data_IF_045818998228
#
_entry.id   IF_045818998228
#
_cell.length_a   1.000
_cell.length_b   1.000
_cell.length_c   1.000
_cell.angle_alpha   90.00
_cell.angle_beta   90.00
_cell.angle_gamma   90.00
#
_symmetry.space_group_name_H-M   'P 1'
#
loop_
_entity.id
_entity.type
_entity.pdbx_description
1 polymer ?
#
# COMPACT_ATOMS: atom_id res chain seq x y z
N UNK A 1 -17.33 -45.22 -9.65
CA UNK A 1 -16.94 -46.29 -9.25
C UNK A 1 -15.40 -45.12 -9.67
N UNK A 2 -14.87 -45.29 -8.76
CA UNK A 2 -13.62 -44.94 -8.58
C UNK A 2 -12.94 -44.03 -7.78
N UNK A 3 -12.63 -45.03 -6.38
CA UNK A 3 -12.51 -44.20 -4.75
C UNK A 3 -11.07 -44.17 -4.92
N UNK A 4 -11.20 -42.63 -4.02
CA UNK A 4 -9.81 -42.51 -2.96
C UNK A 4 -8.86 -42.33 -3.81
N UNK A 5 -8.08 -40.78 -2.96
CA UNK A 5 -7.09 -41.23 -2.28
C UNK A 5 -6.95 -39.57 -1.03
N UNK A 6 -7.43 -40.25 0.03
CA UNK A 6 -7.62 -38.91 1.26
C UNK A 6 -6.10 -39.51 1.82
N UNK A 7 -5.07 -38.91 1.51
CA UNK A 7 -3.69 -38.42 2.52
C UNK A 7 -3.89 -37.94 3.70
N UNK A 8 -3.66 -38.74 4.51
CA UNK A 8 -4.09 -38.29 6.04
C UNK A 8 -2.19 -37.93 6.01
N UNK A 9 -1.84 -36.81 6.61
CA UNK A 9 -0.72 -36.86 7.26
C UNK A 9 -0.89 -36.39 8.82
N UNK A 10 -0.87 -37.31 9.38
CA UNK A 10 -0.44 -37.17 10.80
C UNK A 10 0.58 -37.04 10.90
N UNK A 11 1.73 -36.61 12.04
CA UNK A 11 3.02 -36.83 12.12
C UNK A 11 3.82 -36.18 13.28
N UNK A 12 3.74 -35.84 14.34
CA UNK A 12 4.55 -35.64 15.54
C UNK A 12 5.16 -34.51 15.91
N UNK A 13 4.74 -33.83 16.84
CA UNK A 13 5.44 -32.75 17.66
C UNK A 13 5.99 -33.54 18.44
N UNK A 14 7.35 -33.70 18.82
CA UNK A 14 8.47 -33.98 19.88
C UNK A 14 8.03 -33.40 20.94
N UNK A 15 7.80 -33.71 21.92
CA UNK A 15 8.44 -32.96 23.44
C UNK A 15 9.39 -33.15 23.67
N UNK A 16 10.18 -31.93 23.70
CA UNK A 16 11.49 -32.22 24.45
C UNK A 16 11.35 -31.39 26.03
N UNK A 17 11.35 -32.37 27.02
CA UNK A 17 11.20 -32.02 28.35
C UNK A 17 12.80 -31.97 28.56
N UNK A 18 13.28 -31.00 28.65
CA UNK A 18 14.61 -30.92 29.32
C UNK A 18 14.64 -30.56 31.06
N UNK A 19 14.45 -31.42 31.50
CA UNK A 19 14.60 -31.28 33.16
C UNK A 19 16.13 -30.69 33.04
N UNK A 20 15.82 -29.09 34.09
CA UNK A 20 17.16 -28.86 34.60
C UNK A 20 16.74 -29.20 35.73
N UNK A 21 17.07 -30.18 36.48
CA UNK A 21 17.28 -30.13 38.47
C UNK A 21 18.69 -29.51 38.88
N UNK A 22 18.59 -28.36 39.69
CA UNK A 22 19.56 -27.80 40.95
C UNK A 22 18.49 -27.73 42.20
N UNK A 23 19.30 -28.52 42.87
CA UNK A 23 18.95 -28.25 43.95
C UNK A 23 19.41 -27.75 45.04
N UNK A 24 19.46 -26.61 46.36
CA UNK A 24 20.03 -25.75 46.50
C UNK A 24 19.70 -24.94 48.35
N UNK A 25 19.53 -25.77 49.37
CA UNK A 25 18.40 -25.94 50.35
C UNK A 25 18.28 -24.95 51.20
N UNK A 26 17.23 -24.27 52.14
CA UNK A 26 16.97 -23.56 52.66
C UNK A 26 17.33 -22.21 53.74
N UNK A 27 16.93 -21.21 54.06
CA UNK A 27 15.89 -21.49 55.27
C UNK A 27 15.41 -19.97 55.43
N UNK A 28 13.80 -20.05 55.34
CA UNK A 28 12.73 -19.45 56.88
C UNK A 28 12.89 -18.25 56.86
N UNK A 29 12.01 -17.00 57.37
CA UNK A 29 10.27 -17.43 57.56
C UNK A 29 9.45 -16.03 57.78
N UNK A 30 8.53 -15.77 56.80
CA UNK A 30 7.07 -15.71 57.85
C UNK A 30 6.21 -14.61 57.12
N UNK A 31 5.12 -14.85 57.27
CA UNK A 31 3.61 -13.90 57.17
C UNK A 31 2.99 -13.97 56.22
N UNK A 32 1.42 -14.84 56.52
CA UNK A 32 0.08 -14.74 56.22
C UNK A 32 -0.28 -13.26 55.54
N UNK A 33 -1.30 -13.63 54.88
CA UNK A 33 -2.56 -12.88 54.95
C UNK A 33 -3.16 -13.15 53.41
N UNK A 34 -4.40 -14.08 53.34
CA UNK A 34 -5.51 -13.55 52.92
C UNK A 34 -6.38 -12.66 52.54
N UNK A 35 -6.24 -11.95 51.76
CA UNK A 35 -7.70 -11.76 51.38
C UNK A 35 -8.29 -11.81 49.69
N UNK A 36 -9.80 -13.00 50.22
CA UNK A 36 -10.75 -13.30 49.26
C UNK A 36 -11.53 -11.71 48.53
N UNK A 37 -12.09 -12.30 47.03
CA UNK A 37 -12.62 -11.28 46.02
C UNK A 37 -13.86 -10.17 46.20
N UNK A 38 -13.43 -9.39 45.59
CA UNK A 38 -14.51 -8.18 45.12
C UNK A 38 -15.65 -8.47 44.06
N UNK A 39 -16.64 -8.85 44.37
CA UNK A 39 -17.83 -8.69 43.30
C UNK A 39 -18.26 -7.63 42.72
N UNK A 40 -18.86 -6.90 42.19
CA UNK A 40 -19.55 -6.14 42.15
C UNK A 40 -20.41 -6.04 40.98
N UNK A 41 -21.63 -5.84 40.65
CA UNK A 41 -22.73 -6.26 39.76
C UNK A 41 -23.48 -4.81 39.19
N UNK A 42 -23.86 -4.71 37.99
CA UNK A 42 -24.00 -3.83 36.96
C UNK A 42 -25.78 -4.18 36.85
N UNK A 43 -26.90 -3.31 37.73
CA UNK A 43 -28.46 -2.79 37.06
C UNK A 43 -28.28 -1.83 37.28
N UNK A 44 -29.49 -1.14 36.62
CA UNK A 44 -29.96 -1.09 35.28
C UNK A 44 -30.80 0.16 34.39
N UNK A 45 -30.74 0.10 33.39
CA UNK A 45 -31.56 0.85 32.46
C UNK A 45 -32.77 1.59 32.68
N UNK A 46 -33.75 1.99 31.63
CA UNK A 46 -33.60 2.42 30.44
C UNK A 46 -34.18 3.83 29.89
N UNK A 47 -33.50 4.10 28.60
CA UNK A 47 -34.35 4.68 27.26
C UNK A 47 -35.60 6.24 27.92
N UNK A 48 -35.70 7.07 26.92
CA UNK A 48 -35.66 6.49 25.49
C UNK A 48 -35.59 8.52 24.78
N UNK A 49 -35.68 8.42 23.68
CA UNK A 49 -35.73 9.44 22.74
C UNK A 49 -37.43 9.56 22.28
N UNK A 50 -37.81 10.85 21.27
CA UNK A 50 -37.18 11.60 20.06
C UNK A 50 -38.44 13.05 20.00
N UNK A 51 -37.62 13.33 19.07
CA UNK A 51 -37.71 14.16 17.79
C UNK A 51 -37.89 15.41 17.65
N UNK A 52 -37.06 16.56 16.87
CA UNK A 52 -38.50 17.50 15.66
C UNK A 52 -38.28 18.84 15.35
N UNK A 53 -37.58 19.42 14.45
CA UNK A 53 -37.98 20.82 13.76
C UNK A 53 -39.23 20.55 13.21
N UNK A 54 -39.67 21.43 12.43
CA UNK A 54 -38.98 23.20 11.60
C UNK A 54 -39.93 24.44 11.60
N UNK A 55 -39.48 25.22 11.35
CA UNK A 55 -39.83 26.99 10.27
C UNK A 55 -41.40 27.59 10.92
N UNK A 56 -41.31 28.99 10.81
CA UNK A 56 -41.14 29.68 9.45
C UNK A 56 -41.85 31.29 9.76
N UNK A 57 -40.70 32.31 9.14
CA UNK A 57 -41.24 33.79 8.55
C UNK A 57 -41.82 34.97 9.27
N UNK A 58 -41.63 36.15 8.96
CA UNK A 58 -42.14 36.86 8.53
C UNK A 58 -41.10 38.60 7.81
N UNK A 59 -41.22 39.65 6.84
CA UNK A 59 -40.72 40.27 6.33
C UNK A 59 -41.40 41.65 7.07
N UNK A 60 -41.32 42.80 6.68
CA UNK A 60 -41.11 43.63 4.97
C UNK A 60 -40.52 44.62 4.62
N UNK A 61 -40.35 45.22 3.21
CA UNK A 61 -40.38 45.97 2.39
C UNK A 61 -39.46 47.58 2.49
N UNK A 62 -38.63 48.22 1.29
CA UNK A 62 -39.53 48.94 0.26
C UNK A 62 -38.26 49.34 -0.81
N UNK A 63 -38.81 49.38 -2.05
CA UNK A 63 -37.34 50.30 -2.92
C UNK A 63 -37.99 51.80 -3.00
N UNK A 64 -37.42 52.62 -3.77
CA UNK A 64 -37.04 52.31 -5.07
C UNK A 64 -35.88 53.07 -5.58
N UNK A 65 -35.15 53.22 -7.12
CA UNK A 65 -34.61 54.41 -8.21
C UNK A 65 -33.78 54.30 -9.13
N UNK A 66 -34.06 53.88 -10.00
CA UNK A 66 -33.60 54.41 -11.64
C UNK A 66 -32.14 54.41 -12.02
N UNK A 67 -31.98 54.20 -13.15
CA UNK A 67 -30.94 54.32 -14.70
C UNK A 67 -30.85 55.22 -15.26
N UNK A 68 -29.49 55.87 -15.60
CA UNK A 68 -29.36 56.05 -17.13
C UNK A 68 -27.85 55.40 -17.40
N UNK A 69 -27.68 55.26 -19.14
CA UNK A 69 -26.77 54.81 -19.91
C UNK A 69 -26.06 55.43 -20.47
N UNK A 70 -24.75 55.58 -20.32
CA UNK A 70 -23.36 55.16 -21.54
C UNK A 70 -23.20 56.50 -22.34
N UNK A 71 -22.25 57.00 -23.66
CA UNK A 71 -21.12 55.43 -23.84
C UNK A 71 -19.43 56.19 -23.65
N UNK A 72 -18.28 56.03 -25.12
CA UNK A 72 -17.66 54.75 -24.69
C UNK A 72 -15.57 55.64 -24.80
N UNK A 73 -15.12 54.78 -24.66
CA UNK A 73 -13.76 55.23 -25.37
C UNK A 73 -12.42 54.19 -25.56
N UNK A 74 -11.48 54.12 -25.79
CA UNK A 74 -10.70 53.55 -26.94
C UNK A 74 -9.67 52.28 -26.17
N UNK A 75 -10.09 51.62 -26.78
CA UNK A 75 -8.54 50.16 -27.31
C UNK A 75 -7.05 50.26 -26.32
N UNK A 76 -7.13 49.59 -26.18
CA UNK A 76 -5.51 49.08 -26.32
C UNK A 76 -5.53 47.20 -26.14
N UNK A 77 -5.01 46.71 -27.31
CA UNK A 77 -3.99 45.66 -27.71
C UNK A 77 -3.28 45.62 -26.82
N UNK A 78 -3.00 44.84 -25.79
CA UNK A 78 -1.65 43.79 -25.36
C UNK A 78 -1.68 43.15 -24.84
N UNK A 79 -1.75 41.92 -25.88
CA UNK A 79 -1.75 40.46 -25.87
C UNK A 79 -0.46 39.89 -25.28
N UNK A 80 0.11 40.08 -24.46
CA UNK A 80 1.45 39.79 -23.68
C UNK A 80 1.11 38.23 -23.78
N UNK A 81 1.90 37.07 -24.67
CA UNK A 81 2.41 35.81 -24.38
C UNK A 81 1.79 35.29 -22.77
N UNK A 82 0.57 35.18 -22.72
CA UNK A 82 0.57 34.19 -21.23
C UNK A 82 1.61 33.20 -21.54
N UNK A 83 2.71 33.49 -20.61
CA UNK A 83 3.24 31.92 -20.29
C UNK A 83 2.59 30.65 -19.64
N UNK A 84 3.19 29.54 -20.61
CA UNK A 84 2.48 28.74 -19.51
C UNK A 84 2.57 28.55 -18.34
N UNK A 85 2.19 28.71 -17.45
CA UNK A 85 2.53 28.62 -15.91
C UNK A 85 3.10 27.21 -15.51
N UNK A 86 4.26 26.96 -14.56
CA UNK A 86 4.50 25.90 -14.40
C UNK A 86 4.12 24.61 -14.08
N UNK A 87 3.58 23.78 -14.72
CA UNK A 87 3.02 21.95 -14.09
C UNK A 87 2.02 21.82 -13.15
N UNK A 88 0.63 21.97 -13.81
CA UNK A 88 -0.25 21.70 -13.51
C UNK A 88 -0.40 19.95 -13.40
N UNK A 89 -0.70 19.18 -12.54
CA UNK A 89 -0.96 17.39 -12.61
C UNK A 89 -2.17 17.64 -13.81
N UNK A 90 -1.87 16.47 -15.33
CA UNK A 90 -3.05 16.51 -15.67
C UNK A 90 -4.34 15.69 -15.09
N UNK A 91 -4.28 14.96 -13.68
CA UNK A 91 -4.95 14.61 -12.83
C UNK A 91 -5.31 14.83 -11.20
N UNK A 92 -6.10 14.55 -10.79
CA UNK A 92 -6.64 14.28 -9.49
C UNK A 92 -6.64 13.05 -8.74
N UNK A 93 -6.22 12.94 -7.60
CA UNK A 93 -6.39 11.44 -6.89
C UNK A 93 -7.18 11.51 -5.54
N UNK A 94 -8.32 10.23 -6.01
CA UNK A 94 -9.27 10.66 -4.69
C UNK A 94 -9.48 8.76 -4.38
N UNK A 95 -9.47 8.41 -3.30
CA UNK A 95 -9.16 7.77 -2.62
C UNK A 95 -11.01 6.69 -2.92
N UNK A 96 -11.01 5.04 -3.12
CA UNK A 96 -11.97 4.76 -3.34
C UNK A 96 -11.29 3.69 -2.31
N UNK A 97 -12.61 2.61 -2.51
CA UNK A 97 -12.54 1.23 -1.30
C UNK A 97 -13.15 -0.04 -2.23
N UNK A 98 -12.65 -1.13 -1.94
CA UNK A 98 -12.98 -2.49 -2.10
C UNK A 98 -13.64 -2.99 -0.60
N UNK A 99 -15.10 -3.22 -0.34
CA UNK A 99 -15.47 -3.78 0.71
C UNK A 99 -16.43 -5.01 0.37
N UNK A 100 -16.10 -6.20 1.22
CA UNK A 100 -16.48 -6.97 1.14
C UNK A 100 -16.58 -8.26 2.32
N UNK A 101 -17.06 -8.60 3.33
CA UNK A 101 -17.11 -8.79 4.67
C UNK A 101 -16.49 -8.12 5.33
N UNK A 102 -15.29 -8.95 5.75
CA UNK A 102 -14.31 -8.14 6.78
C UNK A 102 -13.49 -7.97 5.94
N UNK A 103 -13.41 -7.63 4.61
CA UNK A 103 -11.90 -6.96 3.59
C UNK A 103 -12.48 -5.56 3.30
N UNK A 104 -11.30 -5.04 3.40
CA UNK A 104 -11.67 -3.26 3.04
C UNK A 104 -10.18 -3.02 2.63
N UNK A 105 -10.07 -2.88 1.24
CA UNK A 105 -8.59 -2.48 0.48
C UNK A 105 -9.10 -1.29 0.28
N UNK A 106 -8.17 0.23 0.51
CA UNK A 106 -8.33 1.11 0.25
C UNK A 106 -7.36 1.62 -1.50
N UNK A 107 -7.84 1.95 -2.43
CA UNK A 107 -6.80 2.57 -3.43
C UNK A 107 -7.00 3.66 -4.05
N UNK A 108 -6.41 4.22 -4.73
CA UNK A 108 -6.37 5.52 -5.41
C UNK A 108 -7.29 5.16 -6.72
N UNK A 109 -8.18 6.35 -7.59
CA UNK A 109 -8.53 6.48 -8.78
C UNK A 109 -8.28 7.95 -9.07
N UNK A 110 -7.96 8.13 -10.33
CA UNK A 110 -7.85 9.21 -11.01
C UNK A 110 -9.46 9.88 -10.97
N UNK A 111 -9.10 11.13 -11.20
CA UNK A 111 -10.36 12.30 -11.30
C UNK A 111 -9.60 13.69 -12.14
N UNK A 112 -10.81 14.23 -12.74
CA UNK A 112 -10.36 15.61 -13.96
C UNK A 112 -9.47 15.43 -14.58
N UNK A 113 -9.50 14.47 -14.80
CA UNK A 113 -8.69 13.81 -16.19
C UNK A 113 -9.33 14.42 -17.75
N UNK A 114 -8.43 15.38 -18.59
CA UNK A 114 -9.23 15.59 -19.34
C UNK A 114 -9.64 14.71 -20.86
N UNK A 115 -9.19 13.40 -20.29
CA UNK A 115 -9.48 12.29 -21.25
C UNK A 115 -9.98 11.02 -20.05
N UNK A 116 -11.01 11.35 -20.23
CA UNK A 116 -12.16 10.78 -19.63
C UNK A 116 -12.47 8.83 -19.96
N UNK A 117 -11.96 8.41 -21.36
CA UNK A 117 -12.01 7.26 -21.35
C UNK A 117 -10.58 6.61 -21.12
N UNK A 118 -9.49 7.10 -20.86
CA UNK A 118 -8.17 7.17 -20.27
C UNK A 118 -8.60 6.96 -18.81
N UNK A 119 -9.21 7.88 -18.32
CA UNK A 119 -9.67 7.92 -17.27
C UNK A 119 -10.29 6.75 -16.25
N UNK A 120 -10.97 5.97 -16.82
CA UNK A 120 -11.95 4.66 -16.65
C UNK A 120 -11.27 3.50 -16.91
N UNK A 121 -10.23 3.88 -17.94
CA UNK A 121 -9.28 2.42 -18.42
C UNK A 121 -8.29 2.50 -17.03
N UNK A 122 -8.00 3.58 -16.54
CA UNK A 122 -6.99 3.68 -15.74
C UNK A 122 -7.39 3.25 -14.31
N UNK A 123 -8.58 3.78 -13.76
CA UNK A 123 -8.97 3.10 -13.12
C UNK A 123 -9.31 1.90 -12.41
N UNK A 124 -10.25 1.08 -14.07
CA UNK A 124 -10.64 -0.05 -13.80
C UNK A 124 -8.97 -0.93 -13.83
N UNK A 125 -7.88 -0.69 -14.15
CA UNK A 125 -6.65 -1.26 -13.51
C UNK A 125 -6.27 -0.90 -12.23
N UNK A 126 -6.19 0.00 -11.92
CA UNK A 126 -5.75 0.67 -10.38
C UNK A 126 -7.18 -0.46 -9.41
N UNK A 127 -7.98 -0.35 -9.63
CA UNK A 127 -8.64 -1.58 -8.84
C UNK A 127 -8.43 -2.89 -9.23
N UNK A 128 -8.67 -3.27 -10.04
CA UNK A 128 -8.05 -4.55 -10.42
C UNK A 128 -6.60 -4.79 -9.50
N UNK A 129 -5.81 -4.36 -9.94
CA UNK A 129 -4.30 -4.76 -8.77
C UNK A 129 -4.67 -4.46 -7.36
N UNK A 130 -5.74 -3.35 -7.34
CA UNK A 130 -5.24 -3.57 -5.54
C UNK A 130 -5.94 -4.35 -5.11
N UNK A 131 -7.26 -5.62 -5.93
CA UNK A 131 -7.16 -6.13 -5.06
C UNK A 131 -6.85 -7.79 -5.44
N UNK A 132 -5.68 -8.38 -6.36
CA UNK A 132 -4.91 -8.93 -6.51
C UNK A 132 -4.72 -9.94 -5.26
N UNK A 133 -3.97 -9.06 -4.62
CA UNK A 133 -3.98 -9.75 -2.73
C UNK A 133 -4.96 -10.50 -2.37
N UNK A 134 -6.17 -10.52 -2.62
CA UNK A 134 -7.32 -11.79 -2.52
C UNK A 134 -6.69 -12.72 -3.26
N UNK A 135 -5.98 -12.98 -3.88
CA UNK A 135 -5.50 -14.51 -4.31
C UNK A 135 -4.94 -14.78 -3.26
N UNK A 136 -4.09 -14.45 -2.57
CA UNK A 136 -3.38 -14.94 -1.52
C UNK A 136 -3.88 -15.97 -0.25
N UNK A 137 -5.16 -15.80 -0.75
CA UNK A 137 -6.17 -16.11 0.21
C UNK A 137 -7.34 -17.44 -0.94
N UNK A 138 -7.33 -17.47 -1.87
CA UNK A 138 -8.41 -18.70 -2.57
C UNK A 138 -7.93 -19.82 -2.10
N UNK A 139 -8.78 -20.50 -2.23
CA UNK A 139 -10.37 -20.28 -2.30
C UNK A 139 -11.19 -19.99 -0.64
N UNK A 140 -10.21 -19.76 0.15
CA UNK A 140 -10.70 -19.99 1.55
C UNK A 140 -10.89 -18.06 1.52
N UNK A 141 -11.19 -16.62 0.96
CA UNK A 141 -11.43 -15.60 1.63
C UNK A 141 -12.60 -15.34 2.33
N UNK A 142 -13.50 -16.33 2.59
CA UNK A 142 -14.57 -16.52 3.58
C UNK A 142 -14.21 -15.94 5.70
N UNK A 143 -12.94 -16.36 5.33
CA UNK A 143 -12.39 -16.62 6.74
C UNK A 143 -11.46 -15.40 6.83
N UNK A 144 -11.69 -15.13 6.02
CA UNK A 144 -10.66 -13.69 6.35
C UNK A 144 -10.72 -12.34 6.35
N UNK A 145 -10.13 -11.69 7.26
CA UNK A 145 -10.22 -10.46 7.84
C UNK A 145 -9.28 -9.42 6.82
N UNK A 146 -9.06 -9.03 6.15
CA UNK A 146 -8.05 -7.81 5.59
C UNK A 146 -8.26 -6.55 5.38
N UNK A 147 -7.55 -5.89 6.09
CA UNK A 147 -7.22 -3.89 5.79
C UNK A 147 -6.44 -3.88 5.02
N UNK A 148 -6.21 -3.13 4.04
CA UNK A 148 -5.07 -2.64 3.16
C UNK A 148 -5.34 -1.06 2.55
N UNK A 149 -4.18 -0.25 3.08
CA UNK A 149 -4.11 0.77 3.02
C UNK A 149 -3.16 1.50 1.32
N UNK A 150 -3.13 2.56 1.10
CA UNK A 150 -2.11 3.25 0.03
C UNK A 150 -1.36 4.04 0.33
N UNK A 151 -0.17 4.65 -0.29
CA UNK A 151 0.17 5.45 -0.56
C UNK A 151 0.85 5.82 -1.62
N UNK A 152 0.64 7.08 -1.98
CA UNK A 152 1.08 7.85 -3.87
C UNK A 152 2.85 8.05 -3.35
N UNK A 153 4.06 7.00 -3.83
CA UNK A 153 5.35 7.37 -3.81
C UNK A 153 5.28 8.38 -5.02
N UNK A 154 4.72 8.33 -6.25
CA UNK A 154 5.07 9.45 -7.00
C UNK A 154 4.27 9.41 -8.02
N UNK A 155 4.60 11.00 -8.23
CA UNK A 155 2.64 11.61 -9.09
C UNK A 155 2.79 12.33 -10.28
N UNK A 156 3.39 11.62 -11.27
CA UNK A 156 3.90 13.11 -12.42
C UNK A 156 2.81 12.89 -13.81
N UNK A 157 2.65 14.03 -14.60
CA UNK A 157 1.74 13.83 -15.63
C UNK A 157 1.85 12.25 -16.64
N UNK A 158 3.05 11.63 -16.18
CA UNK A 158 3.28 10.26 -17.05
C UNK A 158 3.75 9.02 -16.46
N UNK A 159 3.72 9.42 -15.14
CA UNK A 159 4.00 7.89 -13.92
C UNK A 159 2.60 8.15 -12.81
N UNK A 160 2.37 7.47 -12.43
CA UNK A 160 1.89 7.22 -10.95
C UNK A 160 2.15 5.81 -10.47
N UNK A 161 3.42 5.90 -9.43
CA UNK A 161 3.59 4.81 -8.04
C UNK A 161 2.80 4.71 -7.04
N UNK A 162 2.24 3.80 -6.87
CA UNK A 162 1.70 3.47 -5.85
C UNK A 162 1.93 2.63 -4.75
N UNK A 163 2.26 2.50 -3.32
CA UNK A 163 2.28 1.74 -2.41
C UNK A 163 1.13 1.51 -1.77
N UNK A 164 1.27 0.03 -1.72
CA UNK A 164 -0.32 -0.92 -0.63
C UNK A 164 0.57 -1.32 0.29
N UNK A 165 -0.03 -0.92 1.82
CA UNK A 165 0.25 -1.61 2.66
C UNK A 165 -1.27 -2.14 3.79
N UNK A 166 -0.78 -3.17 4.90
CA UNK A 166 -1.42 -3.91 5.38
C UNK A 166 -2.13 -5.14 5.93
N UNK A 167 -2.86 -5.62 6.97
CA UNK A 167 -2.86 -6.30 7.83
C UNK A 167 -3.78 -7.13 7.29
N UNK A 168 -3.63 -8.99 6.96
CA UNK A 168 -4.42 -9.62 6.47
C UNK A 168 -4.36 -10.90 7.79
N UNK A 169 -5.80 -11.54 8.11
CA UNK A 169 -5.57 -12.75 9.16
C UNK A 169 -6.72 -13.60 8.59
N UNK A 170 -6.33 -15.20 8.63
CA UNK A 170 -6.87 -15.82 8.32
C UNK A 170 -7.41 -16.46 9.57
N UNK A 171 -8.84 -16.70 9.92
CA UNK A 171 -9.63 -17.43 10.86
C UNK A 171 -8.40 -18.41 11.46
N UNK A 172 -8.19 -18.54 12.61
CA UNK A 172 -7.74 -19.52 13.17
C UNK A 172 -5.79 -19.98 12.84
N UNK A 173 -5.33 -19.12 12.13
CA UNK A 173 -4.19 -19.16 11.93
C UNK A 173 -3.30 -18.55 13.18
N UNK A 174 -1.93 -18.66 13.04
CA UNK A 174 -0.83 -18.61 14.41
C UNK A 174 -0.70 -17.22 14.46
N UNK A 175 -0.99 -16.07 13.56
CA UNK A 175 -0.50 -14.79 13.63
C UNK A 175 -0.90 -14.09 11.98
N UNK A 176 -1.51 -12.98 11.80
CA UNK A 176 -1.64 -11.97 10.59
C UNK A 176 -0.05 -11.93 10.03
N UNK A 177 -0.78 -11.98 8.78
CA UNK A 177 0.67 -11.49 7.72
C UNK A 177 0.67 -9.92 7.56
N UNK A 178 1.31 -9.29 7.33
CA UNK A 178 1.80 -8.07 6.96
C UNK A 178 2.36 -8.01 5.46
N UNK A 179 1.21 -7.53 4.66
CA UNK A 179 0.86 -7.17 3.28
C UNK A 179 1.67 -5.95 2.36
N UNK A 180 2.30 -6.31 1.72
CA UNK A 180 3.46 -4.75 0.89
C UNK A 180 3.45 -5.47 -0.18
N UNK A 181 2.72 -4.41 -1.30
CA UNK A 181 2.91 -4.76 -2.54
C UNK A 181 2.77 -3.43 -3.66
N UNK A 182 2.94 -2.96 -4.93
CA UNK A 182 3.14 -1.71 -5.52
C UNK A 182 2.16 -2.03 -6.77
N UNK A 183 1.79 -0.80 -7.18
CA UNK A 183 1.33 -0.37 -8.53
C UNK A 183 2.08 0.57 -8.79
N UNK A 184 2.89 0.49 -10.17
CA UNK A 184 3.26 1.41 -11.54
C UNK A 184 2.52 1.71 -12.65
N UNK A 185 2.28 2.73 -13.05
CA UNK A 185 1.33 2.88 -14.03
C UNK A 185 1.89 4.01 -14.97
N UNK A 186 2.27 3.73 -16.23
CA UNK A 186 2.49 4.87 -17.22
C UNK A 186 1.20 5.55 -17.45
N UNK A 187 0.63 6.71 -17.39
CA UNK A 187 -0.51 7.30 -17.32
C UNK A 187 -0.75 7.58 -18.73
N UNK A 188 0.31 7.97 -19.38
CA UNK A 188 -0.11 8.48 -20.93
C UNK A 188 -0.55 7.19 -22.06
N UNK A 189 -0.22 5.97 -21.63
CA UNK A 189 -0.22 5.02 -22.14
C UNK A 189 -1.39 4.20 -21.69
N UNK A 190 -1.70 4.02 -20.18
CA UNK A 190 -1.97 3.27 -19.48
C UNK A 190 -1.87 1.48 -19.34
N UNK A 191 -0.88 1.58 -18.98
CA UNK A 191 -0.37 -0.03 -18.54
C UNK A 191 0.28 0.22 -17.57
N UNK A 192 0.59 -1.01 -16.82
CA UNK A 192 1.20 -1.58 -15.48
C UNK A 192 2.93 -1.60 -15.92
N UNK A 193 3.53 -1.20 -15.28
CA UNK A 193 5.20 -0.98 -15.62
C UNK A 193 5.52 -2.04 -14.22
N UNK A 194 6.41 -3.10 -14.19
CA UNK A 194 7.13 -3.70 -13.87
C UNK A 194 9.02 -3.16 -13.95
N UNK A 195 9.14 -3.18 -12.88
CA UNK A 195 11.06 -3.10 -12.49
C UNK A 195 11.44 -2.91 -13.61
N UNK A 196 11.56 -4.38 -14.56
CA UNK A 196 11.86 -4.73 -15.68
C UNK A 196 11.71 -3.45 -16.49
N UNK A 197 10.88 -2.97 -16.98
CA UNK A 197 10.32 -2.28 -17.76
C UNK A 197 10.95 -0.92 -17.95
N UNK A 198 11.45 -0.80 -16.81
CA UNK A 198 11.85 0.80 -15.97
C UNK A 198 13.52 0.79 -15.97
N UNK A 199 14.12 -0.51 -15.39
CA UNK A 199 15.52 -0.77 -14.88
C UNK A 199 16.03 -2.02 -15.68
N UNK A 200 16.96 -1.92 -16.07
CA UNK A 200 18.27 -3.04 -16.83
C UNK A 200 18.50 -3.68 -15.79
N UNK A 201 17.85 -4.96 -15.33
CA UNK A 201 18.26 -5.86 -14.01
C UNK A 201 19.24 -6.57 -15.00
N UNK A 202 20.60 -6.62 -14.56
CA UNK A 202 21.81 -7.29 -14.15
C UNK A 202 22.33 -6.96 -13.08
N UNK A 203 23.95 -7.80 -13.06
CA UNK A 203 24.95 -7.85 -12.09
C UNK A 203 25.60 -7.17 -11.59
N UNK A 204 25.50 -5.18 -12.35
CA UNK A 204 25.58 -4.26 -11.91
C UNK A 204 24.69 -3.47 -11.25
N UNK A 205 23.40 -3.64 -11.85
CA UNK A 205 22.00 -3.54 -10.90
C UNK A 205 21.97 -4.03 -9.59
N UNK A 206 22.53 -4.80 -9.14
CA UNK A 206 22.29 -5.92 -7.91
C UNK A 206 23.63 -5.42 -7.19
N UNK A 207 25.25 -5.09 -7.82
CA UNK A 207 26.43 -4.81 -7.00
C UNK A 207 25.82 -3.39 -6.93
N UNK A 208 24.90 -2.68 -7.07
CA UNK A 208 24.68 -1.19 -6.78
C UNK A 208 23.67 -0.94 -5.85
N UNK A 209 22.85 -2.26 -5.77
CA UNK A 209 21.51 -2.19 -4.77
C UNK A 209 22.48 -2.59 -3.24
N UNK A 210 22.91 -3.46 -3.72
CA UNK A 210 23.76 -4.31 -2.07
C UNK A 210 24.87 -2.97 -1.82
N UNK A 211 25.23 -2.15 -2.30
CA UNK A 211 26.29 -1.69 -1.82
C UNK A 211 25.88 0.20 -1.65
N UNK A 212 24.71 0.56 -2.17
CA UNK A 212 24.22 2.06 -2.39
C UNK A 212 22.75 2.18 -1.75
N UNK A 213 22.38 0.49 -1.84
CA UNK A 213 20.52 1.15 -1.20
C UNK A 213 20.83 1.33 0.34
N UNK A 214 19.70 2.18 0.78
CA UNK A 214 19.48 2.02 2.54
C UNK A 214 18.26 1.24 3.09
N UNK A 215 18.56 0.90 3.74
CA UNK A 215 17.27 0.22 4.49
C UNK A 215 16.20 1.22 5.17
N UNK A 216 14.92 1.44 4.64
CA UNK A 216 13.91 1.97 5.31
C UNK A 216 13.87 1.83 6.95
N UNK A 217 14.31 0.89 7.43
CA UNK A 217 14.19 0.57 8.95
C UNK A 217 15.45 0.52 9.30
N UNK A 218 16.02 0.77 10.56
CA UNK A 218 17.29 0.78 11.04
C UNK A 218 17.29 -1.27 11.86
N UNK A 219 16.35 -1.77 11.68
CA UNK A 219 16.36 -3.40 11.73
C UNK A 219 17.01 -4.17 10.73
N UNK A 220 16.41 -3.83 9.81
CA UNK A 220 16.55 -4.51 8.26
C UNK A 220 17.96 -4.05 7.65
N UNK A 221 19.13 -3.44 8.42
CA UNK A 221 19.96 -2.85 7.46
C UNK A 221 20.89 -4.58 7.46
N UNK A 222 21.53 -4.22 6.48
CA UNK A 222 22.41 -5.79 5.98
C UNK A 222 22.00 -7.24 5.56
N UNK A 223 20.26 -6.72 5.44
CA UNK A 223 19.27 -7.93 4.78
C UNK A 223 19.89 -8.07 3.51
N UNK A 224 20.13 -7.48 2.40
CA UNK A 224 20.02 -7.06 1.51
C UNK A 224 21.89 -7.83 0.91
N UNK A 225 22.80 -7.45 2.02
CA UNK A 225 24.10 -7.68 1.90
C UNK A 225 23.98 -9.59 2.20
N UNK A 226 22.84 -10.21 2.95
CA UNK A 226 22.94 -11.67 3.60
C UNK A 226 22.42 -12.44 2.30
N UNK A 227 21.53 -11.62 0.95
CA UNK A 227 20.95 -12.48 0.22
C UNK A 227 22.20 -12.92 -1.07
N UNK A 228 22.28 -13.89 -1.27
CA UNK A 228 23.05 -14.09 -2.32
C UNK A 228 23.17 -13.25 -3.90
N UNK A 229 23.88 -13.15 -4.82
CA UNK A 229 23.54 -12.25 -5.69
C UNK A 229 22.84 -12.46 -6.91
N UNK A 230 22.88 -13.73 -7.32
CA UNK A 230 22.37 -14.46 -8.21
C UNK A 230 20.89 -14.68 -7.84
N UNK A 231 20.30 -14.35 -6.49
CA UNK A 231 18.39 -15.11 -5.88
C UNK A 231 17.92 -13.51 -5.90
N UNK A 232 18.98 -12.43 -5.73
CA UNK A 232 18.49 -11.06 -5.72
C UNK A 232 18.51 -10.64 -7.01
N UNK A 233 19.29 -10.96 -8.17
CA UNK A 233 18.83 -10.78 -9.79
C UNK A 233 17.20 -11.27 -10.04
N UNK A 234 17.37 -12.87 -9.51
CA UNK A 234 16.09 -13.72 -9.81
C UNK A 234 15.09 -12.83 -9.00
N UNK A 235 14.73 -12.14 -7.74
CA UNK A 235 13.92 -11.93 -7.36
C UNK A 235 13.62 -10.42 -7.97
N UNK A 236 14.25 -9.53 -8.22
CA UNK A 236 14.58 -8.48 -8.69
C UNK A 236 13.95 -8.39 -10.25
N UNK A 237 14.16 -9.22 -10.89
CA UNK A 237 13.88 -9.44 -12.63
C UNK A 237 12.50 -10.39 -12.04
N UNK A 238 11.24 -10.44 -11.49
CA UNK A 238 10.24 -11.24 -11.37
C UNK A 238 9.80 -10.55 -10.30
N UNK A 239 10.04 -9.19 -10.27
CA UNK A 239 9.26 -8.04 -9.16
C UNK A 239 8.00 -7.46 -10.09
N UNK A 240 6.81 -7.23 -9.19
CA UNK A 240 5.75 -6.46 -9.28
C UNK A 240 4.83 -7.06 -10.35
N UNK A 241 5.07 -8.74 -10.23
CA UNK A 241 3.56 -9.63 -10.81
C UNK A 241 3.09 -9.75 -9.83
N UNK A 242 1.55 -8.84 -9.92
CA UNK A 242 0.70 -9.62 -9.40
C UNK A 242 -0.31 -10.99 -9.43
N UNK A 243 0.01 -11.01 -10.89
CA UNK A 243 -0.56 -11.66 -11.84
C UNK A 243 -0.32 -13.63 -11.50
N UNK A 244 0.99 -13.58 -10.65
CA UNK A 244 1.18 -15.07 -10.26
C UNK A 244 0.90 -15.50 -8.55
N UNK A 245 0.47 -14.47 -8.13
CA UNK A 245 -0.04 -14.91 -6.67
C UNK A 245 -0.54 -16.25 -6.45
N UNK A 246 -0.38 -16.88 -5.51
CA UNK A 246 -0.95 -18.37 -5.35
C UNK A 246 0.00 -19.43 -6.17
N UNK A 247 0.91 -18.89 -7.16
CA UNK A 247 1.31 -19.78 -7.98
C UNK A 247 2.61 -20.64 -7.43
N UNK A 248 3.52 -21.35 -8.57
CA UNK A 248 4.82 -21.85 -8.26
C UNK A 248 5.73 -20.22 -8.84
N UNK A 249 5.02 -19.30 -9.75
CA UNK A 249 5.90 -18.16 -10.21
C UNK A 249 6.00 -16.95 -9.56
N UNK A 250 5.35 -17.18 -8.27
CA UNK A 250 5.09 -16.18 -7.25
C UNK A 250 6.10 -15.13 -6.68
N UNK A 251 5.93 -14.32 -7.03
CA UNK A 251 7.32 -13.06 -6.21
C UNK A 251 6.53 -12.64 -5.32
N UNK A 252 7.16 -11.83 -4.15
CA UNK A 252 6.86 -11.18 -3.35
C UNK A 252 7.96 -9.99 -2.94
N UNK A 253 8.42 -9.64 -4.40
CA UNK A 253 9.40 -8.54 -4.33
C UNK A 253 8.62 -7.59 -5.39
N UNK A 254 8.74 -6.65 -4.37
CA UNK A 254 7.41 -4.97 -5.70
C UNK A 254 8.84 -4.03 -5.88
N UNK A 255 8.82 -3.18 -6.84
CA UNK A 255 9.26 -1.93 -6.70
C UNK A 255 8.33 -0.44 -6.75
N UNK A 256 8.54 0.47 -5.81
CA UNK A 256 8.10 1.82 -6.26
C UNK A 256 9.20 3.13 -6.71
N UNK A 257 8.45 4.16 -7.01
CA UNK A 257 9.27 5.35 -7.64
C UNK A 257 9.02 6.41 -6.96
N UNK A 258 9.59 6.84 -6.29
CA UNK A 258 10.00 8.27 -6.56
C UNK A 258 10.54 9.66 -6.99
N UNK A 259 10.49 10.90 -6.48
CA UNK A 259 11.13 11.59 -7.34
C UNK A 259 12.86 11.54 -7.84
N UNK A 260 12.82 10.59 -6.78
CA UNK A 260 14.78 10.83 -6.97
C UNK A 260 15.06 9.50 -6.37
N UNK A 261 14.25 8.07 -6.13
CA UNK A 261 14.79 7.28 -5.64
C UNK A 261 13.94 5.97 -6.65
N UNK A 262 14.70 4.78 -6.88
CA UNK A 262 14.14 3.56 -6.60
C UNK A 262 13.86 2.97 -5.45
N UNK A 263 12.79 2.88 -4.90
CA UNK A 263 12.15 1.50 -3.74
C UNK A 263 12.05 0.28 -4.36
N UNK A 264 12.99 -0.49 -3.19
CA UNK A 264 12.58 -1.91 -3.02
C UNK A 264 12.13 -2.71 -2.43
N UNK A 265 10.90 -3.43 -2.41
CA UNK A 265 10.57 -4.37 -1.07
C UNK A 265 10.94 -6.37 -1.43
N UNK A 266 11.30 -6.50 -0.64
CA UNK A 266 11.61 -8.21 -0.71
C UNK A 266 11.23 -8.77 0.39
N UNK A 267 10.35 -10.24 0.38
CA UNK A 267 10.50 -10.86 1.24
C UNK A 267 11.08 -11.08 2.60
N UNK A 268 11.21 -11.37 3.40
CA UNK A 268 11.77 -11.56 4.80
C UNK A 268 10.84 -12.45 5.83
N UNK A 269 11.47 -12.89 6.85
CA UNK A 269 10.25 -13.65 7.75
C UNK A 269 9.62 -13.06 8.29
N UNK A 270 8.62 -13.70 9.29
CA UNK A 270 7.30 -13.36 9.67
C UNK A 270 8.12 -12.53 10.59
N UNK A 271 9.16 -12.80 11.65
CA UNK A 271 9.68 -12.22 12.41
C UNK A 271 10.08 -11.06 11.88
N UNK A 272 10.79 -10.77 11.16
CA UNK A 272 11.08 -9.37 10.36
C UNK A 272 10.46 -8.69 10.33
N UNK A 273 8.95 -8.96 9.82
CA UNK A 273 7.88 -8.03 9.37
C UNK A 273 7.13 -8.78 8.29
N UNK A 274 7.93 -9.78 7.12
CA UNK A 274 6.97 -10.45 6.27
C UNK A 274 7.87 -9.94 5.27
N UNK A 275 8.32 -8.52 5.35
CA UNK A 275 8.90 -7.62 3.94
C UNK A 275 9.71 -6.73 4.36
N UNK A 276 10.96 -6.28 4.09
CA UNK A 276 11.76 -5.29 3.85
C UNK A 276 11.91 -4.58 3.15
N UNK A 277 12.17 -3.31 3.25
CA UNK A 277 12.22 -2.20 1.87
C UNK A 277 13.77 -1.12 2.10
N UNK A 278 14.04 -1.25 0.85
CA UNK A 278 15.44 -0.24 0.53
C UNK A 278 14.91 0.60 -0.72
N UNK A 279 15.81 1.93 -0.71
CA UNK A 279 15.41 2.61 -1.58
C UNK A 279 17.12 3.37 -1.80
N UNK A 280 17.26 3.48 -3.55
CA UNK A 280 18.51 3.46 -3.76
C UNK A 280 18.44 4.65 -5.21
N UNK A 281 19.13 5.75 -4.81
CA UNK A 281 19.07 7.05 -5.82
C UNK A 281 19.26 6.75 -7.37
N UNK A 282 18.51 7.41 -8.02
CA UNK A 282 18.42 7.22 -9.16
C UNK A 282 20.00 7.38 -9.68
N UNK A 283 20.52 8.38 -9.25
CA UNK A 283 22.17 8.68 -9.46
C UNK A 283 23.11 7.75 -9.23
N UNK A 284 22.70 6.65 -8.50
CA UNK A 284 23.72 5.26 -8.00
C UNK A 284 23.23 4.37 -9.11
N UNK A 285 22.07 4.32 -9.95
CA UNK A 285 21.77 3.18 -11.06
C UNK A 285 21.59 4.38 -12.13
N UNK A 286 22.30 5.28 -12.53
CA UNK A 286 21.97 5.66 -13.73
C UNK A 286 21.98 5.19 -15.08
N UNK A 287 23.51 4.17 -14.93
CA UNK A 287 23.74 3.22 -15.99
C UNK A 287 22.25 2.14 -16.01
N UNK A 288 21.48 1.46 -15.45
CA UNK A 288 20.59 0.90 -15.54
C UNK A 288 19.33 1.74 -15.71
N UNK A 289 18.64 2.52 -16.10
CA UNK A 289 17.77 3.65 -16.18
C UNK A 289 17.72 3.31 -17.58
N UNK A 290 16.75 2.86 -18.57
CA UNK A 290 16.29 2.83 -19.63
C UNK A 290 15.34 3.39 -20.16
N UNK A 291 14.35 3.02 -19.06
CA UNK A 291 12.88 4.25 -19.32
C UNK A 291 13.03 5.36 -19.82
N UNK A 292 12.66 6.38 -20.67
CA UNK A 292 12.28 7.51 -20.88
C UNK A 292 11.34 7.98 -19.74
N UNK A 293 10.36 7.56 -19.06
CA UNK A 293 9.45 7.84 -17.98
C UNK A 293 10.47 8.12 -16.82
N UNK A 294 11.15 7.62 -16.53
CA UNK A 294 12.28 7.63 -15.05
C UNK A 294 13.17 8.95 -15.80
N UNK A 295 13.34 8.54 -17.21
CA UNK A 295 14.75 10.25 -17.45
C UNK A 295 13.90 11.43 -17.15
N UNK A 296 13.07 11.74 -17.73
CA UNK A 296 11.34 12.74 -17.54
C UNK A 296 11.59 13.49 -16.01
N UNK A 297 12.29 12.10 -14.78
CA UNK A 297 11.66 12.99 -14.14
C UNK A 297 13.43 13.06 -13.36
N UNK A 298 14.36 12.99 -13.52
CA UNK A 298 15.81 13.48 -13.29
C UNK A 298 15.97 14.78 -14.26
N UNK A 299 15.53 15.28 -14.77
CA UNK A 299 15.34 16.42 -15.59
C UNK A 299 14.51 17.74 -15.14
N UNK A 300 13.91 17.68 -13.66
CA UNK A 300 13.30 18.53 -13.32
C UNK A 300 14.16 18.93 -11.98
#
# INVERSE_FOLDING_TARGET
>A
MGKKNLMITLLIFLLLLLTSCSQGDKTKTSGDAQPEPATENPNEKPAEKPDAKPDTAEKPDTNPGVKPAEPPDHNNNNSSPTNPSPSSNPYEITKANYTENNIKINYPQLTKSSDQQKEKTINQLLKNEAIKVLNYYLPEVQDLTLEINYEIKSKSPSLLSIQYTGVGYMNGAAHPNNHYYTTNIDIETGTILQLKDMIKIDENFVGNLKQNAKSMKPEHQGILNSIHPSDLLNMLTNADSLDNIGTENQSDTFSYFTSDSLGISIPVSHAEGDHAEFEITYQAIAQNIHSLLLLSLLQR
#
